data_IF_914459876782
#
_entry.id   IF_914459876782
#
_cell.length_a   1.000
_cell.length_b   1.000
_cell.length_c   1.000
_cell.angle_alpha   90.00
_cell.angle_beta   90.00
_cell.angle_gamma   90.00
#
_symmetry.space_group_name_H-M   'P 1'
#
loop_
_entity.id
_entity.type
_entity.pdbx_description
1 polymer ?
#
# COMPACT_ATOMS: atom_id res chain seq x y z
N UNK A 1 -9.60 -17.98 7.12
CA UNK A 1 -9.34 -16.19 6.51
C UNK A 1 -8.73 -15.36 7.63
N UNK A 2 -7.38 -15.59 7.25
CA UNK A 2 -6.83 -14.38 8.81
C UNK A 2 -7.56 -12.67 9.00
N UNK A 3 -7.25 -12.06 9.33
CA UNK A 3 -7.82 -10.28 9.63
C UNK A 3 -6.75 -9.59 8.31
N UNK A 4 -5.40 -10.24 8.33
CA UNK A 4 -4.53 -9.29 6.81
C UNK A 4 -5.60 -9.54 5.48
N UNK A 5 -5.79 -11.07 4.77
CA UNK A 5 -6.97 -11.04 4.32
C UNK A 5 -7.71 -10.60 4.39
N UNK A 6 -8.56 -10.12 4.82
CA UNK A 6 -9.77 -9.73 5.12
C UNK A 6 -9.39 -7.80 5.07
N UNK A 7 -8.29 -7.34 5.34
CA UNK A 7 -8.11 -6.28 4.32
C UNK A 7 -7.22 -5.93 3.21
N UNK A 8 -6.90 -7.30 2.50
CA UNK A 8 -6.64 -7.09 1.82
C UNK A 8 -7.70 -7.13 0.18
N UNK A 9 -8.64 -7.79 0.71
CA UNK A 9 -9.93 -7.74 0.04
C UNK A 9 -10.71 -6.16 -0.78
N UNK A 10 -11.18 -5.11 0.11
CA UNK A 10 -10.82 -4.04 -0.25
C UNK A 10 -10.21 -3.76 -1.21
N UNK A 11 -8.82 -3.64 -0.75
CA UNK A 11 -8.38 -2.97 -2.05
C UNK A 11 -7.87 -3.65 -3.48
N UNK A 12 -7.95 -5.34 -3.17
CA UNK A 12 -7.83 -6.06 -4.48
C UNK A 12 -9.43 -5.42 -4.95
N UNK A 13 -10.51 -5.20 -4.28
CA UNK A 13 -11.91 -4.96 -5.27
C UNK A 13 -11.78 -3.55 -5.66
N UNK A 14 -10.84 -2.78 -5.03
CA UNK A 14 -10.80 -0.76 -5.41
C UNK A 14 -9.86 -1.01 -6.50
N UNK A 15 -8.84 -1.71 -6.66
CA UNK A 15 -7.76 -2.13 -7.46
C UNK A 15 -8.72 -2.57 -9.11
N UNK A 16 -9.27 -3.81 -9.42
CA UNK A 16 -9.84 -4.80 -9.90
C UNK A 16 -11.22 -3.19 -10.66
N UNK A 17 -11.47 -2.41 -9.87
CA UNK A 17 -12.41 -1.97 -10.32
C UNK A 17 -11.94 -0.48 -11.54
N UNK A 18 -10.70 0.31 -10.71
CA UNK A 18 -9.97 1.29 -11.39
C UNK A 18 -9.30 0.87 -12.62
N UNK A 19 -8.57 -0.63 -12.49
CA UNK A 19 -7.63 -1.00 -13.71
C UNK A 19 -8.26 -2.54 -14.51
N UNK A 20 -9.38 -2.83 -13.91
CA UNK A 20 -10.29 -3.73 -14.61
C UNK A 20 -9.51 -5.44 -13.87
N UNK A 21 -10.08 -6.05 -14.15
CA UNK A 21 -9.80 -7.78 -13.78
C UNK A 21 -8.54 -8.14 -14.14
N UNK A 22 -7.80 -9.15 -13.04
CA UNK A 22 -6.39 -9.48 -13.87
C UNK A 22 -6.39 -10.53 -14.86
N UNK A 23 -6.00 -10.89 -15.96
CA UNK A 23 -6.40 -11.74 -16.77
C UNK A 23 -5.39 -13.25 -17.07
N UNK A 24 -4.59 -13.15 -15.95
CA UNK A 24 -3.75 -13.90 -15.67
C UNK A 24 -2.97 -13.86 -14.48
N UNK A 25 -1.91 -14.89 -14.38
CA UNK A 25 -1.44 -14.85 -12.89
C UNK A 25 0.10 -13.56 -12.53
N UNK A 26 -0.20 -12.89 -14.20
CA UNK A 26 1.04 -12.23 -13.55
C UNK A 26 0.58 -10.61 -14.88
N UNK A 27 -0.55 -10.79 -15.15
CA UNK A 27 -0.74 -9.60 -16.33
C UNK A 27 -2.19 -9.13 -15.84
N UNK A 28 -2.29 -7.77 -15.64
CA UNK A 28 -2.78 -6.62 -15.27
C UNK A 28 -3.66 -6.48 -17.47
N UNK A 29 -4.96 -5.99 -16.91
CA UNK A 29 -5.40 -5.38 -18.37
C UNK A 29 -5.14 -3.86 -18.07
N UNK A 30 -5.20 -3.26 -17.32
CA UNK A 30 -5.45 -2.09 -16.53
C UNK A 30 -4.32 -1.23 -17.17
N UNK A 31 -4.10 0.27 -17.09
CA UNK A 31 -2.77 0.76 -17.47
C UNK A 31 -2.38 1.29 -16.07
N UNK A 32 -2.51 0.83 -15.10
CA UNK A 32 -2.00 1.16 -13.67
C UNK A 32 -0.83 -0.23 -13.70
N UNK A 33 -1.65 -1.11 -13.56
CA UNK A 33 -1.05 -2.78 -13.63
C UNK A 33 0.08 -3.43 -14.51
N UNK A 34 0.01 -2.32 -16.03
CA UNK A 34 0.99 -2.53 -16.84
C UNK A 34 2.23 -2.18 -16.49
N UNK A 35 2.11 -1.12 -15.97
CA UNK A 35 3.30 -0.12 -15.57
C UNK A 35 4.22 -0.69 -14.01
N UNK A 36 3.34 -1.89 -13.53
CA UNK A 36 4.14 -2.12 -12.55
C UNK A 36 5.47 -2.75 -12.79
N UNK A 37 5.79 -3.76 -13.58
CA UNK A 37 6.98 -4.28 -13.61
C UNK A 37 8.15 -3.60 -13.80
N UNK A 38 7.86 -2.14 -14.31
CA UNK A 38 8.98 -1.39 -14.67
C UNK A 38 9.29 -0.31 -13.91
N UNK A 39 8.02 -0.14 -12.89
CA UNK A 39 8.82 1.05 -11.59
C UNK A 39 9.99 0.53 -10.45
N UNK A 40 10.42 -0.89 -10.64
CA UNK A 40 11.50 -0.21 -9.64
C UNK A 40 12.81 0.40 -10.47
N UNK A 41 13.06 1.08 -11.71
CA UNK A 41 13.67 1.19 -12.31
C UNK A 41 13.80 3.03 -12.51
N UNK A 42 13.11 3.22 -12.33
CA UNK A 42 12.51 5.06 -11.75
C UNK A 42 13.19 5.61 -11.02
N UNK A 43 13.80 6.82 -11.68
CA UNK A 43 14.40 7.84 -10.61
C UNK A 43 13.48 8.97 -9.10
N UNK A 44 13.58 8.41 -7.93
CA UNK A 44 12.78 8.99 -7.66
C UNK A 44 12.66 10.64 -7.61
N UNK A 45 11.21 11.14 -7.91
CA UNK A 45 11.24 13.10 -8.31
C UNK A 45 10.22 13.31 -7.06
N UNK A 46 9.92 14.71 -7.23
CA UNK A 46 9.34 15.11 -6.07
C UNK A 46 7.58 14.76 -6.73
N UNK A 47 7.24 13.99 -5.01
CA UNK A 47 5.73 13.91 -5.34
C UNK A 47 4.80 14.48 -4.30
N UNK A 48 3.49 14.76 -4.08
CA UNK A 48 2.95 15.31 -2.91
C UNK A 48 2.88 14.49 -1.92
N UNK A 49 2.86 14.81 -0.70
CA UNK A 49 2.66 14.34 0.24
C UNK A 49 1.30 14.26 0.54
N UNK A 50 1.11 12.99 1.30
CA UNK A 50 -0.15 12.67 2.46
C UNK A 50 -0.48 13.04 3.84
N UNK A 51 -0.96 13.67 4.15
CA UNK A 51 -1.16 13.53 5.63
C UNK A 51 -2.07 11.95 6.17
N UNK A 52 -1.30 11.86 7.12
CA UNK A 52 -1.75 10.51 8.39
C UNK A 52 -1.43 10.56 9.30
N UNK A 53 -2.20 9.92 9.67
CA UNK A 53 -1.55 10.34 11.83
C UNK A 53 -0.85 9.10 11.65
N UNK A 54 0.05 9.55 13.30
CA UNK A 54 1.20 8.74 13.71
C UNK A 54 0.96 7.31 13.56
N UNK A 55 1.33 6.72 13.05
CA UNK A 55 1.60 5.13 12.94
C UNK A 55 2.96 4.85 13.87
N UNK A 56 2.43 4.42 15.55
CA UNK A 56 3.28 4.03 16.35
C UNK A 56 3.46 2.73 16.41
N UNK A 57 4.41 2.07 15.35
CA UNK A 57 4.50 0.64 15.35
C UNK A 57 6.39 0.20 15.66
N UNK A 58 6.61 -0.47 16.50
CA UNK A 58 8.00 -1.21 16.26
C UNK A 58 8.18 -1.76 15.12
N UNK A 59 9.47 -1.54 14.69
CA UNK A 59 9.51 -2.12 13.45
C UNK A 59 10.65 -3.41 13.72
N UNK A 60 11.16 -3.65 15.01
CA UNK A 60 11.55 -4.76 15.28
C UNK A 60 10.32 -6.29 14.90
N UNK A 61 9.05 -5.47 15.05
CA UNK A 61 7.69 -6.53 15.55
C UNK A 61 7.29 -7.10 14.12
N UNK A 62 7.84 -6.34 13.07
CA UNK A 62 7.50 -6.55 11.82
C UNK A 62 8.14 -7.85 10.64
N UNK A 63 7.84 -7.87 9.59
CA UNK A 63 8.37 -8.42 8.83
C UNK A 63 8.85 -7.48 7.94
N UNK A 64 9.92 -7.98 6.77
CA UNK A 64 10.83 -7.44 6.14
C UNK A 64 9.37 -6.30 5.11
N UNK A 65 8.30 -7.12 4.72
CA UNK A 65 7.88 -6.58 3.73
C UNK A 65 6.62 -4.98 4.25
N UNK A 66 6.45 -5.64 5.61
CA UNK A 66 5.78 -4.88 6.67
C UNK A 66 6.77 -3.48 6.68
N UNK A 67 7.95 -3.39 7.13
CA UNK A 67 9.05 -2.78 7.96
C UNK A 67 9.09 -2.16 6.13
N UNK A 68 8.94 -2.28 5.01
CA UNK A 68 9.08 -1.50 3.76
C UNK A 68 7.21 -0.78 3.68
N UNK A 69 6.56 -1.64 3.76
CA UNK A 69 5.15 -0.79 4.27
C UNK A 69 5.35 0.26 4.96
N UNK A 70 6.01 0.59 6.26
CA UNK A 70 6.32 1.43 7.36
C UNK A 70 7.08 2.62 6.76
N UNK A 71 8.17 2.20 6.06
CA UNK A 71 9.38 3.19 5.39
C UNK A 71 8.67 4.11 4.11
N UNK A 72 7.82 3.30 2.82
CA UNK A 72 6.74 3.75 2.04
C UNK A 72 6.25 4.78 2.32
N UNK A 73 4.91 4.47 3.66
CA UNK A 73 4.37 5.36 4.13
C UNK A 73 4.60 6.81 4.74
N UNK A 74 5.68 6.54 5.35
CA UNK A 74 6.81 7.98 6.21
C UNK A 74 7.35 8.26 5.01
N UNK A 75 7.95 8.00 4.14
CA UNK A 75 8.71 8.34 3.00
C UNK A 75 7.21 9.33 2.09
N UNK A 76 6.22 8.79 1.81
CA UNK A 76 5.30 9.67 1.06
C UNK A 76 4.60 10.86 2.14
N UNK A 77 4.35 10.32 3.61
CA UNK A 77 4.21 11.57 4.68
C UNK A 77 4.88 12.39 4.48
N UNK A 78 6.38 12.58 4.28
CA UNK A 78 7.33 13.65 4.68
C UNK A 78 8.50 13.98 3.64
N UNK A 79 7.58 13.44 2.53
CA UNK A 79 8.41 13.62 1.15
C UNK A 79 9.60 13.45 1.09
N UNK A 80 10.17 12.43 2.05
CA UNK A 80 11.55 12.11 2.10
C UNK A 80 12.07 10.90 1.79
N UNK A 81 12.43 10.42 0.47
CA UNK A 81 12.18 8.91 -0.03
C UNK A 81 13.83 8.00 -0.32
N UNK A 82 14.69 9.17 0.38
CA UNK A 82 16.14 8.72 -0.07
C UNK A 82 16.70 7.15 0.41
N UNK A 83 16.10 6.74 1.49
CA UNK A 83 16.19 5.42 1.35
C UNK A 83 15.81 4.44 0.75
N UNK A 84 14.36 4.69 -0.06
CA UNK A 84 13.71 3.65 -0.70
C UNK A 84 13.75 3.04 -2.10
N UNK A 85 15.08 4.17 -2.51
CA UNK A 85 15.66 3.56 -3.97
C UNK A 85 16.09 2.27 -3.95
N UNK A 86 17.16 2.21 -2.95
CA UNK A 86 18.08 0.82 -2.87
C UNK A 86 17.12 -0.56 -2.76
N UNK A 87 16.24 -0.13 -2.17
CA UNK A 87 15.18 -1.57 -1.57
C UNK A 87 14.24 -2.26 -2.62
N UNK A 88 14.14 -3.18 -2.77
CA UNK A 88 13.77 -4.29 -3.90
C UNK A 88 12.15 -4.75 -3.02
N UNK A 89 10.77 -4.37 -3.55
CA UNK A 89 9.64 -4.69 -3.01
C UNK A 89 9.68 -6.05 -3.21
N UNK A 90 10.59 -6.65 -3.41
CA UNK A 90 10.20 -8.48 -3.96
C UNK A 90 9.29 -8.56 -5.30
N UNK A 91 9.51 -9.69 -5.92
CA UNK A 91 8.91 -10.50 -7.12
C UNK A 91 7.41 -10.31 -6.69
N UNK A 92 6.60 -9.98 -8.11
CA UNK A 92 5.24 -9.69 -8.06
C UNK A 92 4.32 -11.18 -7.62
N UNK A 93 3.34 -11.14 -6.82
CA UNK A 93 2.85 -12.37 -7.04
C UNK A 93 1.39 -12.24 -6.17
N UNK A 94 0.63 -12.51 -7.40
CA UNK A 94 -1.29 -11.94 -7.14
C UNK A 94 -1.88 -12.42 -5.90
N UNK A 95 -1.15 -13.47 -5.25
CA UNK A 95 -1.82 -14.04 -3.48
C UNK A 95 -0.77 -12.69 -2.60
N UNK A 96 -0.51 -11.98 -3.03
CA UNK A 96 0.17 -11.17 -1.99
C UNK A 96 -0.27 -9.54 -2.39
N UNK A 97 -1.37 -9.14 -2.02
CA UNK A 97 -1.89 -8.02 -2.37
C UNK A 97 -1.03 -6.75 -1.23
N UNK A 98 -0.40 -7.38 -0.41
CA UNK A 98 0.40 -6.13 -0.09
C UNK A 98 2.06 -5.68 -1.21
N UNK A 99 2.16 -6.84 -1.73
CA UNK A 99 3.42 -6.64 -2.59
C UNK A 99 3.02 -6.05 -3.55
N UNK A 100 1.56 -5.81 -4.00
CA UNK A 100 0.61 -5.12 -4.79
C UNK A 100 0.59 -3.66 -4.56
N UNK A 101 0.00 -3.23 -2.88
CA UNK A 101 0.26 -2.26 -2.38
C UNK A 101 1.27 -1.32 -2.22
N UNK A 102 2.35 -1.69 -2.04
CA UNK A 102 3.78 -1.21 -1.95
C UNK A 102 4.17 -0.62 -3.16
N UNK A 103 3.74 -1.87 -4.12
CA UNK A 103 3.89 -1.32 -5.63
C UNK A 103 4.00 -0.42 -6.00
N UNK A 104 2.07 -0.02 -5.88
CA UNK A 104 1.82 1.13 -6.34
C UNK A 104 1.99 1.96 -5.57
N UNK A 105 2.16 2.32 -4.31
CA UNK A 105 2.83 3.38 -3.58
C UNK A 105 4.58 3.38 -3.80
N UNK A 106 5.20 3.21 -4.91
CA UNK A 106 6.35 2.86 -5.34
C UNK A 106 6.02 3.85 -6.81
N UNK A 107 4.74 3.35 -7.27
CA UNK A 107 4.84 3.83 -8.55
C UNK A 107 4.58 5.28 -8.16
N UNK A 108 3.38 5.76 -7.15
CA UNK A 108 2.93 7.22 -7.00
C UNK A 108 4.49 8.23 -7.02
N UNK A 109 5.38 7.46 -6.25
CA UNK A 109 6.40 8.19 -5.72
C UNK A 109 7.08 8.71 -6.99
N UNK A 110 6.87 7.75 -8.11
CA UNK A 110 7.52 8.04 -9.41
C UNK A 110 6.75 8.98 -10.28
N UNK A 111 5.67 8.89 -10.25
CA UNK A 111 4.80 10.05 -10.75
C UNK A 111 4.82 11.41 -10.69
N UNK A 112 5.15 12.08 -12.03
CA UNK A 112 5.37 14.17 -11.49
C UNK A 112 3.91 14.30 -12.02
N UNK A 113 2.72 14.03 -12.26
CA UNK A 113 1.10 13.74 -12.75
C UNK A 113 0.36 12.47 -12.43
N UNK A 114 0.77 12.25 -11.45
CA UNK A 114 -0.41 10.93 -11.01
C UNK A 114 -1.57 10.97 -11.10
N UNK A 115 -1.93 9.96 -12.33
CA UNK A 115 -3.80 10.00 -12.40
C UNK A 115 -4.84 10.01 -11.33
N UNK A 116 -5.97 10.26 -11.42
CA UNK A 116 -7.12 10.43 -10.49
C UNK A 116 -7.29 9.12 -10.19
N UNK A 117 -7.02 7.98 -10.27
CA UNK A 117 -7.60 6.41 -9.91
C UNK A 117 -6.12 6.35 -9.59
N UNK A 118 -4.91 6.91 -9.65
CA UNK A 118 -3.59 6.39 -8.98
C UNK A 118 -3.81 6.99 -7.39
N UNK A 119 -4.00 8.51 -7.69
CA UNK A 119 -4.09 9.04 -6.44
C UNK A 119 -5.35 8.37 -5.43
N UNK A 120 -6.47 7.98 -6.12
CA UNK A 120 -7.15 7.38 -5.39
C UNK A 120 -6.67 6.20 -4.67
N UNK A 121 -6.05 5.29 -5.25
CA UNK A 121 -5.15 4.38 -4.95
C UNK A 121 -4.27 4.23 -3.74
N UNK A 122 -3.53 5.40 -3.90
CA UNK A 122 -2.67 5.75 -3.08
C UNK A 122 -3.34 6.00 -1.59
N UNK A 123 -4.18 7.35 -2.00
CA UNK A 123 -4.64 7.68 -0.76
C UNK A 123 -5.61 6.34 -0.03
N UNK A 124 -6.16 5.80 -0.80
CA UNK A 124 -7.03 4.08 -0.27
C UNK A 124 -5.74 3.43 0.63
N UNK A 125 -4.45 3.38 0.04
CA UNK A 125 -3.72 2.29 0.61
C UNK A 125 -3.32 3.24 1.89
N UNK A 126 -2.46 4.55 2.01
CA UNK A 126 -1.98 5.71 2.69
C UNK A 126 -3.24 5.63 4.30
N UNK A 127 -4.14 5.59 3.62
CA UNK A 127 -5.05 6.35 4.54
C UNK A 127 -5.89 4.80 5.43
N UNK A 128 -6.75 4.12 4.65
CA UNK A 128 -6.94 3.12 5.21
C UNK A 128 -6.68 1.88 5.07
N UNK A 129 -5.63 1.22 4.11
CA UNK A 129 -4.65 -0.14 4.26
C UNK A 129 -3.52 -0.23 5.36
N UNK A 130 -3.10 0.54 5.35
CA UNK A 130 -1.78 0.49 5.94
C UNK A 130 -2.08 1.04 7.47
N UNK A 131 -3.18 1.93 7.87
CA UNK A 131 -3.16 2.00 9.25
C UNK A 131 -4.02 0.42 9.97
N UNK A 132 -4.70 0.05 8.70
CA UNK A 132 -5.62 -1.37 9.49
C UNK A 132 -4.90 -2.49 9.25
N UNK A 133 -3.72 -2.42 8.68
CA UNK A 133 -2.76 -3.47 8.66
C UNK A 133 -1.68 -3.19 9.85
N UNK A 134 -1.18 -2.14 10.23
CA UNK A 134 -0.57 -1.98 11.55
C UNK A 134 -0.91 -1.98 12.51
N UNK A 135 -2.65 -2.20 12.58
CA UNK A 135 -3.30 -1.87 14.01
C UNK A 135 -3.47 -3.89 13.90
N UNK A 136 -3.83 -4.32 13.19
CA UNK A 136 -4.29 -6.02 13.11
C UNK A 136 -2.50 -6.56 13.86
N UNK A 137 -1.25 -6.11 13.24
CA UNK A 137 -0.39 -6.47 13.80
C UNK A 137 0.29 -6.63 15.43
N UNK A 138 -0.25 -5.24 15.35
CA UNK A 138 -0.70 -4.78 17.50
C UNK A 138 -1.31 -5.19 17.93
N UNK A 139 -1.91 -5.89 17.21
CA UNK A 139 -3.45 -6.71 18.07
C UNK A 139 -4.37 -7.84 17.09
N UNK A 140 -3.26 -8.87 16.89
CA UNK A 140 -3.73 -9.71 16.16
C UNK A 140 -4.77 -10.13 16.68
N UNK A 141 -5.44 -10.46 17.56
CA UNK A 141 -6.61 -11.19 18.14
C UNK A 141 -7.73 -10.46 17.84
N UNK A 142 -8.58 -11.92 17.02
CA UNK A 142 -10.63 -11.21 16.50
C UNK A 142 -10.69 -10.67 17.61
N UNK A 143 -10.59 -10.76 18.90
CA UNK A 143 -11.40 -9.50 19.79
C UNK A 143 -11.35 -7.96 19.63
N UNK A 144 -10.05 -7.59 19.03
CA UNK A 144 -10.04 -6.33 18.81
C UNK A 144 -10.40 -6.15 17.68
N UNK A 145 -11.25 -6.95 16.37
CA UNK A 145 -11.83 -6.72 15.43
C UNK A 145 -12.88 -5.76 15.35
N UNK A 146 -13.37 -5.21 16.33
CA UNK A 146 -14.34 -3.74 16.22
C UNK A 146 -13.41 -2.87 16.14
N UNK A 147 -12.21 -2.59 16.57
CA UNK A 147 -11.42 -1.56 16.76
C UNK A 147 -10.84 -1.61 15.50
N UNK A 148 -10.29 -2.64 14.69
CA UNK A 148 -10.05 -2.82 13.57
C UNK A 148 -10.76 -1.94 11.96
N UNK A 149 -12.54 -2.10 12.50
CA UNK A 149 -12.96 -1.90 11.63
C UNK A 149 -13.42 -0.77 11.78
N UNK A 150 -13.28 0.03 12.71
CA UNK A 150 -13.19 1.73 13.46
C UNK A 150 -12.40 1.97 12.46
N UNK A 151 -11.15 1.84 12.24
CA UNK A 151 -10.18 2.24 11.87
C UNK A 151 -10.26 2.07 10.02
N UNK A 152 -10.42 1.08 9.81
CA UNK A 152 -11.20 0.70 8.45
C UNK A 152 -12.01 1.91 8.12
N UNK A 153 -13.30 2.42 8.86
CA UNK A 153 -14.65 2.70 8.46
C UNK A 153 -14.79 3.73 8.98
N UNK A 154 -13.97 4.65 10.22
CA UNK A 154 -14.95 5.71 10.21
C UNK A 154 -13.87 6.55 10.85
N UNK A 155 -12.51 5.91 11.25
CA UNK A 155 -11.20 7.28 11.59
C UNK A 155 -10.37 8.04 11.13
N UNK A 156 -10.78 8.10 9.89
CA UNK A 156 -10.18 8.86 8.92
C UNK A 156 -10.70 10.02 8.11
N UNK A 157 -10.63 11.46 9.09
CA UNK A 157 -11.08 12.35 9.00
C UNK A 157 -9.96 12.98 7.72
#
# INVERSE_FOLDING_TARGET
MCLLHFNELPFKHLFEYLDGETTGPESFSGKIGEQQPNCEKLPIINFEAIELDEININKTDLSKDEQYLQDIVRAIQTQCATDLVVRDPGPLSHSRWLTYALRVLRFFIFQTSPTSELKMLVSYIMKKYSPVWFAIERYPSVKYCPKHRNIAFYNLK
#
